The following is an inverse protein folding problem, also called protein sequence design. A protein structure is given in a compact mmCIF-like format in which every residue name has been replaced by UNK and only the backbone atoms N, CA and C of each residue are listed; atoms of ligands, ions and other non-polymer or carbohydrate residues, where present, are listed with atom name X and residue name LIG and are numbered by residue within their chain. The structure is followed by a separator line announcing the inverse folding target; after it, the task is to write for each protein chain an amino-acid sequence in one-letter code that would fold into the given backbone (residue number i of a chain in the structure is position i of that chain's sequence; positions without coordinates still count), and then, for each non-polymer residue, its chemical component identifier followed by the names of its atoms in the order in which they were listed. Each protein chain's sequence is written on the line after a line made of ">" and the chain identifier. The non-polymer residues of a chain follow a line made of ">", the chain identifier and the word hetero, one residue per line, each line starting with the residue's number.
data_IF_362938208466
#
_entry.id   IF_362938208466
#
_cell.length_a   1.000
_cell.length_b   1.000
_cell.length_c   1.000
_cell.angle_alpha   90.00
_cell.angle_beta   90.00
_cell.angle_gamma   90.00
#
_symmetry.space_group_name_H-M   'P 1'
#
loop_
_entity.id
_entity.type
_entity.pdbx_description
1 polymer ?
#
# COMPACT_ATOMS: atom_id res chain seq x y z
N UNK A 1 0.86 -55.61 58.77
CA UNK A 1 1.02 -55.90 57.56
C UNK A 1 1.70 -55.01 56.96
N UNK A 2 3.34 -55.34 56.61
CA UNK A 2 4.33 -54.85 56.19
C UNK A 2 4.66 -54.92 54.60
N UNK A 3 5.47 -54.08 54.04
CA UNK A 3 5.80 -54.02 52.83
C UNK A 3 5.19 -53.32 51.74
N UNK A 4 5.79 -51.75 51.19
CA UNK A 4 6.84 -51.92 50.89
C UNK A 4 7.47 -50.42 51.17
N UNK A 5 9.37 -50.35 51.68
CA UNK A 5 10.03 -50.86 50.89
C UNK A 5 10.74 -49.47 50.19
N UNK A 6 11.56 -48.77 50.65
CA UNK A 6 13.02 -48.11 49.93
C UNK A 6 12.93 -46.77 49.42
N UNK A 7 14.40 -45.79 49.20
CA UNK A 7 15.51 -46.17 49.83
C UNK A 7 15.91 -44.84 49.67
N UNK A 8 16.82 -44.55 50.80
CA UNK A 8 18.42 -44.29 50.98
C UNK A 8 18.99 -42.63 50.02
N UNK A 9 19.36 -41.63 50.98
CA UNK A 9 20.85 -40.79 51.20
C UNK A 9 21.29 -40.45 49.58
N UNK A 10 22.37 -39.32 49.67
CA UNK A 10 23.30 -39.12 50.98
C UNK A 10 23.40 -37.68 50.98
N UNK A 11 24.15 -37.04 51.80
CA UNK A 11 25.11 -35.98 52.31
C UNK A 11 25.98 -36.07 51.60
N UNK A 12 26.99 -34.99 51.31
CA UNK A 12 28.07 -35.03 51.21
C UNK A 12 28.78 -33.00 51.16
N UNK A 13 29.08 -32.11 51.92
CA UNK A 13 29.35 -31.06 51.49
C UNK A 13 31.00 -30.65 51.48
N UNK A 14 31.44 -29.77 50.53
CA UNK A 14 33.09 -29.32 50.23
C UNK A 14 32.47 -27.62 50.52
N UNK A 15 33.83 -27.16 51.59
CA UNK A 15 33.79 -25.61 51.74
C UNK A 15 34.63 -24.94 51.10
N UNK A 16 35.05 -24.04 50.97
CA UNK A 16 36.38 -23.22 50.60
C UNK A 16 36.79 -22.35 48.88
N UNK A 17 35.86 -21.18 48.70
CA UNK A 17 37.27 -19.95 49.08
C UNK A 17 36.65 -19.01 48.36
N UNK A 18 36.76 -17.62 49.64
CA UNK A 18 36.71 -16.31 49.13
C UNK A 18 37.48 -15.88 48.21
N UNK A 19 37.60 -15.15 46.78
CA UNK A 19 38.35 -14.18 46.33
C UNK A 19 37.70 -13.02 46.14
N UNK A 20 38.07 -11.93 46.49
CA UNK A 20 37.64 -10.33 46.52
C UNK A 20 37.54 -10.00 45.43
N UNK A 21 36.49 -8.78 44.95
CA UNK A 21 36.61 -7.96 44.64
C UNK A 21 37.55 -7.60 43.25
N UNK A 22 37.05 -7.91 41.90
CA UNK A 22 37.60 -7.16 41.14
C UNK A 22 36.18 -6.87 40.38
N UNK A 23 36.12 -5.49 39.65
CA UNK A 23 34.79 -4.97 39.41
C UNK A 23 34.67 -5.71 37.85
N UNK A 24 33.93 -6.10 37.72
CA UNK A 24 33.60 -6.90 36.08
C UNK A 24 33.79 -5.55 35.23
N UNK A 25 35.47 -5.56 34.93
CA UNK A 25 35.34 -4.14 33.55
C UNK A 25 35.21 -4.77 32.14
N UNK A 26 33.72 -4.44 32.03
CA UNK A 26 33.29 -4.43 30.86
C UNK A 26 34.34 -4.06 29.81
N UNK A 27 34.64 -4.36 28.78
CA UNK A 27 35.63 -3.89 27.74
C UNK A 27 34.37 -3.03 26.92
N UNK A 28 34.57 -2.00 27.11
CA UNK A 28 34.17 -1.06 26.09
C UNK A 28 34.25 -1.34 24.93
N UNK A 29 33.17 -2.01 24.27
CA UNK A 29 32.35 -1.96 22.73
C UNK A 29 33.36 -0.68 21.83
N UNK A 30 34.36 -1.11 20.93
CA UNK A 30 34.86 0.20 20.15
C UNK A 30 33.50 1.26 19.68
N UNK A 31 33.61 2.07 19.97
CA UNK A 31 32.63 3.45 20.04
C UNK A 31 33.07 3.86 18.42
N UNK A 32 32.96 3.60 17.27
CA UNK A 32 32.89 4.62 15.91
C UNK A 32 32.19 5.32 15.78
N UNK A 33 33.18 6.47 16.42
CA UNK A 33 32.55 8.01 16.49
C UNK A 33 32.78 8.04 15.01
N UNK A 34 31.36 8.30 14.39
CA UNK A 34 31.02 8.83 13.01
C UNK A 34 30.80 10.04 13.48
N UNK A 35 32.07 10.75 12.76
CA UNK A 35 31.66 12.31 12.07
C UNK A 35 30.63 12.38 11.79
N UNK A 36 29.57 13.23 12.20
CA UNK A 36 28.44 13.55 11.90
C UNK A 36 28.69 15.05 11.29
N UNK A 37 29.36 15.83 10.62
CA UNK A 37 28.83 17.04 9.97
C UNK A 37 27.69 16.78 8.83
N UNK A 38 27.20 17.56 9.16
CA UNK A 38 25.85 18.01 8.67
C UNK A 38 24.84 16.92 9.21
N UNK A 39 23.81 17.26 10.08
CA UNK A 39 22.44 17.26 10.45
C UNK A 39 21.48 17.23 9.05
N UNK A 40 20.81 16.28 9.19
CA UNK A 40 20.37 16.52 7.55
C UNK A 40 18.70 17.39 8.04
N UNK A 41 19.02 18.72 7.21
CA UNK A 41 17.59 19.39 7.32
C UNK A 41 15.99 18.94 7.39
N UNK A 42 15.55 19.15 7.93
CA UNK A 42 13.87 19.04 8.16
C UNK A 42 13.04 19.17 6.87
N UNK A 43 12.66 17.70 6.83
CA UNK A 43 12.30 17.40 5.27
C UNK A 43 11.83 16.69 4.31
N UNK A 44 13.00 15.40 4.58
CA UNK A 44 13.03 13.83 3.80
C UNK A 44 11.78 13.18 4.46
N UNK A 45 11.13 13.42 3.27
CA UNK A 45 10.05 11.98 3.16
C UNK A 45 10.14 10.93 2.44
N UNK A 46 10.05 9.71 3.10
CA UNK A 46 10.63 8.89 2.38
C UNK A 46 9.96 8.17 1.37
N UNK A 47 10.57 7.73 0.55
CA UNK A 47 9.74 7.64 -0.80
C UNK A 47 9.50 5.89 -0.68
N UNK A 48 8.34 4.88 -1.16
CA UNK A 48 7.69 4.16 -1.27
C UNK A 48 9.37 3.08 -1.28
N UNK A 49 10.37 3.42 -1.20
CA UNK A 49 11.55 2.59 -1.51
C UNK A 49 12.30 4.02 -0.97
N UNK A 50 13.01 3.01 0.43
CA UNK A 50 13.55 4.11 1.20
C UNK A 50 15.23 4.19 0.86
N UNK A 51 15.17 3.28 -0.64
CA UNK A 51 16.64 3.36 -1.10
C UNK A 51 16.65 4.50 -1.80
N UNK A 52 16.55 5.62 -2.18
CA UNK A 52 16.36 6.58 -2.66
C UNK A 52 15.85 7.76 -1.83
N UNK A 53 16.68 9.11 -1.49
CA UNK A 53 16.13 10.14 -1.12
C UNK A 53 15.66 10.99 -2.57
N UNK A 54 13.66 11.49 -1.92
CA UNK A 54 13.01 12.26 -2.37
C UNK A 54 13.23 13.51 -2.14
N UNK A 55 13.38 14.28 -3.18
CA UNK A 55 13.55 15.69 -2.40
C UNK A 55 12.00 17.15 -2.85
N UNK A 56 11.39 17.68 -2.26
CA UNK A 56 10.34 18.55 -2.29
C UNK A 56 9.55 19.14 -3.39
N UNK A 57 10.73 19.19 -4.58
CA UNK A 57 10.01 19.74 -6.08
C UNK A 57 10.25 18.09 -6.86
N UNK A 58 11.03 17.04 -7.26
CA UNK A 58 10.98 16.40 -7.69
C UNK A 58 9.97 15.58 -7.31
N UNK A 59 9.41 15.27 -5.66
CA UNK A 59 7.69 14.91 -5.42
C UNK A 59 7.25 15.72 -6.10
N UNK A 60 6.66 17.00 -6.38
CA UNK A 60 5.62 17.26 -6.94
C UNK A 60 5.67 17.00 -8.53
N UNK A 61 6.76 17.13 -9.21
CA UNK A 61 6.88 16.51 -10.43
C UNK A 61 6.05 14.67 -11.11
N UNK A 62 7.01 14.33 -9.76
CA UNK A 62 6.01 13.21 -9.70
C UNK A 62 4.99 12.69 -9.42
N UNK A 63 3.95 13.82 -8.05
CA UNK A 63 2.91 13.76 -8.41
C UNK A 63 1.92 14.53 -9.13
N UNK A 64 2.45 15.37 -9.95
CA UNK A 64 2.03 15.97 -11.26
C UNK A 64 1.82 14.78 -12.66
N UNK A 65 3.06 14.11 -12.36
CA UNK A 65 2.49 12.77 -13.73
C UNK A 65 1.38 12.10 -13.36
N UNK A 66 1.33 11.65 -11.65
CA UNK A 66 0.69 10.59 -11.79
C UNK A 66 -0.36 11.32 -11.72
N UNK A 67 -1.05 12.09 -11.19
CA UNK A 67 -2.40 13.19 -11.07
C UNK A 67 -2.60 12.87 -12.68
N UNK A 68 -2.20 13.81 -13.63
CA UNK A 68 -2.28 13.42 -15.29
C UNK A 68 -2.33 12.11 -15.70
N UNK A 69 -1.86 10.94 -15.18
CA UNK A 69 -2.23 9.81 -15.68
C UNK A 69 -3.47 9.73 -14.97
N UNK A 70 -3.89 9.28 -13.54
CA UNK A 70 -5.01 9.45 -13.18
C UNK A 70 -6.15 10.18 -13.88
N UNK A 71 -6.07 11.05 -14.42
CA UNK A 71 -7.32 12.21 -14.80
C UNK A 71 -7.29 11.89 -16.06
N UNK A 72 -6.49 10.37 -16.83
CA UNK A 72 -7.14 10.05 -17.85
C UNK A 72 -7.96 8.52 -17.67
N UNK A 73 -7.65 8.43 -16.62
CA UNK A 73 -8.55 7.32 -16.48
C UNK A 73 -10.11 6.89 -16.33
N UNK A 74 -10.49 6.42 -17.13
CA UNK A 74 -12.48 6.08 -17.21
C UNK A 74 -12.14 5.28 -15.94
N UNK A 75 -12.99 4.84 -14.58
CA UNK A 75 -13.96 4.10 -13.75
C UNK A 75 -14.29 3.20 -14.48
N UNK A 76 -14.70 2.23 -13.93
CA UNK A 76 -15.60 0.67 -14.31
C UNK A 76 -16.71 0.78 -14.04
N UNK A 77 -17.31 0.01 -14.86
CA UNK A 77 -18.61 -0.77 -14.26
C UNK A 77 -18.08 -1.80 -13.78
N UNK A 78 -18.46 -1.99 -11.82
CA UNK A 78 -17.94 -2.86 -11.47
C UNK A 78 -19.09 -4.19 -11.70
N UNK A 79 -18.74 -5.48 -11.69
CA UNK A 79 -19.63 -6.61 -11.67
C UNK A 79 -19.88 -7.51 -10.16
N UNK A 80 -18.52 -7.30 -9.38
CA UNK A 80 -18.12 -7.97 -8.32
C UNK A 80 -17.38 -7.12 -7.09
N UNK A 81 -17.82 -7.43 -6.04
CA UNK A 81 -17.49 -6.60 -5.02
C UNK A 81 -16.65 -7.85 -3.88
N UNK A 82 -15.88 -7.12 -3.36
CA UNK A 82 -14.72 -8.67 -2.36
C UNK A 82 -14.29 -7.41 -1.22
N UNK A 83 -14.72 -7.37 0.11
CA UNK A 83 -14.13 -7.26 1.27
C UNK A 83 -13.48 -8.44 2.31
N UNK A 84 -12.12 -8.35 1.82
CA UNK A 84 -11.84 -9.84 2.87
C UNK A 84 -11.78 -9.68 4.13
N UNK A 85 -11.49 -8.15 5.09
CA UNK A 85 -11.74 -8.16 6.41
C UNK A 85 -12.99 -8.15 6.96
N UNK A 86 -14.29 -8.70 6.34
CA UNK A 86 -15.51 -8.86 6.86
C UNK A 86 -16.34 -9.69 5.93
N UNK A 87 -15.87 -10.55 5.18
CA UNK A 87 -16.08 -12.20 4.33
C UNK A 87 -17.10 -11.52 2.78
N UNK A 88 -16.67 -10.81 2.50
CA UNK A 88 -18.26 -9.97 1.73
C UNK A 88 -17.43 -10.72 0.11
N UNK A 89 -18.21 -11.15 -0.33
CA UNK A 89 -17.87 -11.39 -1.89
C UNK A 89 -18.95 -11.63 -2.52
N UNK A 90 -19.22 -10.65 -3.62
CA UNK A 90 -20.60 -10.44 -3.78
C UNK A 90 -20.60 -10.06 -5.15
N UNK A 91 -21.72 -10.11 -6.16
CA UNK A 91 -22.10 -9.31 -7.33
C UNK A 91 -22.25 -8.08 -7.57
N UNK A 92 -22.02 -6.99 -8.05
CA UNK A 92 -22.36 -5.84 -7.85
C UNK A 92 -23.10 -5.52 -9.33
N UNK A 93 -24.50 -4.95 -8.73
CA UNK A 93 -25.61 -4.76 -9.86
C UNK A 93 -26.01 -3.04 -10.30
N UNK A 94 -25.83 -3.15 -11.64
CA UNK A 94 -26.25 -1.52 -12.09
C UNK A 94 -27.78 -1.07 -11.23
N UNK A 95 -27.81 0.17 -10.86
CA UNK A 95 -28.91 0.34 -9.80
C UNK A 95 -29.16 1.80 -10.17
N UNK A 96 -30.40 2.08 -10.40
CA UNK A 96 -30.83 3.36 -10.69
C UNK A 96 -31.22 4.12 -9.64
N UNK A 97 -32.48 5.05 -10.09
CA UNK A 97 -33.51 6.23 -9.19
C UNK A 97 -34.33 5.55 -9.50
N UNK A 98 -35.00 5.60 -8.21
CA UNK A 98 -37.06 5.32 -7.81
C UNK A 98 -37.39 6.47 -8.59
N UNK A 99 -38.70 6.52 -8.40
CA UNK A 99 -39.71 7.57 -9.31
C UNK A 99 -39.77 8.78 -8.48
N UNK A 100 -39.45 8.60 -7.11
CA UNK A 100 -39.28 9.07 -5.86
C UNK A 100 -37.88 10.44 -5.98
N UNK A 101 -36.85 9.38 -6.88
CA UNK A 101 -35.74 10.22 -6.98
C UNK A 101 -34.69 9.66 -5.77
N UNK A 102 -34.89 8.89 -4.96
CA UNK A 102 -33.66 7.91 -3.91
C UNK A 102 -33.30 7.10 -4.63
N UNK A 103 -32.04 6.60 -4.45
CA UNK A 103 -31.32 5.28 -4.99
C UNK A 103 -31.87 4.06 -4.62
N UNK A 104 -31.77 3.15 -5.58
CA UNK A 104 -32.57 2.33 -5.62
C UNK A 104 -31.42 0.86 -5.25
N UNK A 105 -31.89 0.06 -4.31
CA UNK A 105 -31.04 -0.72 -3.45
C UNK A 105 -31.56 -2.37 -4.21
N UNK A 106 -30.51 -3.59 -4.27
CA UNK A 106 -31.09 -4.77 -4.98
C UNK A 106 -31.98 -5.18 -3.73
N UNK A 107 -32.87 -6.00 -4.54
CA UNK A 107 -34.44 -6.40 -4.43
C UNK A 107 -33.71 -7.95 -3.20
N UNK A 108 -32.73 -8.01 -3.63
CA UNK A 108 -32.10 -9.48 -2.67
C UNK A 108 -31.15 -8.72 -1.74
N UNK A 109 -30.33 -9.88 -0.58
CA UNK A 109 -30.07 -9.07 0.63
C UNK A 109 -28.49 -9.36 0.50
N UNK A 110 -28.20 -10.64 -0.49
CA UNK A 110 -26.98 -10.93 -0.73
C UNK A 110 -26.34 -10.36 -2.15
N UNK A 111 -26.77 -9.22 -2.79
CA UNK A 111 -26.21 -8.17 -3.47
C UNK A 111 -26.46 -6.77 -3.50
N UNK A 112 -25.07 -6.21 -4.03
CA UNK A 112 -25.11 -4.69 -4.01
C UNK A 112 -25.05 -4.33 -5.26
N UNK A 113 -25.70 -3.28 -4.94
CA UNK A 113 -26.06 -2.02 -6.19
C UNK A 113 -25.02 -0.76 -6.42
N UNK A 114 -24.64 -0.83 -7.13
CA UNK A 114 -23.98 0.44 -7.82
C UNK A 114 -24.73 1.31 -8.95
N UNK A 115 -24.72 3.13 -8.09
CA UNK A 115 -25.60 3.83 -8.71
C UNK A 115 -24.99 4.31 -9.88
N UNK A 116 -25.04 3.60 -10.60
CA UNK A 116 -25.16 4.11 -12.35
C UNK A 116 -25.05 5.41 -12.67
N UNK A 117 -26.17 6.31 -12.56
CA UNK A 117 -26.07 7.29 -13.04
C UNK A 117 -25.36 8.39 -12.15
N UNK A 118 -24.32 7.90 -11.02
CA UNK A 118 -23.35 8.86 -10.35
C UNK A 118 -22.03 8.57 -10.79
N UNK A 119 -20.78 8.69 -10.53
CA UNK A 119 -19.51 8.12 -10.65
C UNK A 119 -19.06 6.75 -10.98
N UNK A 120 -18.36 6.59 -11.65
CA UNK A 120 -17.51 5.24 -12.22
C UNK A 120 -16.78 5.15 -11.01
N UNK A 121 -16.67 3.97 -10.49
CA UNK A 121 -15.36 3.69 -9.36
C UNK A 121 -14.46 3.11 -10.41
N UNK A 122 -13.39 4.05 -9.13
CA UNK A 122 -12.24 4.54 -9.99
C UNK A 122 -12.45 5.91 -11.22
N UNK A 123 -13.21 6.58 -11.42
CA UNK A 123 -13.13 8.04 -11.56
C UNK A 123 -12.63 8.97 -11.03
N UNK A 124 -12.76 9.96 -11.14
CA UNK A 124 -12.43 11.24 -10.56
C UNK A 124 -13.77 11.19 -9.70
N UNK A 125 -14.29 11.58 -8.76
CA UNK A 125 -15.72 11.63 -7.82
C UNK A 125 -15.62 10.29 -6.82
N UNK A 126 -16.88 10.36 -6.45
CA UNK A 126 -17.92 9.38 -5.49
C UNK A 126 -18.56 8.72 -5.82
N UNK A 127 -18.06 6.97 -6.45
CA UNK A 127 -18.68 6.38 -6.61
C UNK A 127 -19.62 5.91 -5.76
N UNK A 128 -20.98 5.26 -5.44
CA UNK A 128 -21.66 4.92 -4.58
C UNK A 128 -22.29 3.45 -4.96
N UNK A 129 -22.04 2.46 -3.78
CA UNK A 129 -22.43 1.35 -3.99
C UNK A 129 -23.55 0.91 -2.65
N UNK A 130 -24.61 0.63 -2.71
CA UNK A 130 -25.74 0.27 -1.34
C UNK A 130 -25.86 -1.40 -1.45
N UNK A 131 -25.85 -1.81 -0.12
CA UNK A 131 -26.50 -2.98 0.32
C UNK A 131 -26.84 -2.99 1.16
N UNK A 132 -27.89 -4.43 1.72
CA UNK A 132 -28.57 -4.50 2.80
C UNK A 132 -27.81 -4.53 3.79
N UNK A 133 -28.47 -4.43 5.14
CA UNK A 133 -27.56 -4.79 6.61
C UNK A 133 -28.35 -5.75 6.84
N UNK A 134 -29.31 -6.05 6.93
CA UNK A 134 -30.20 -7.39 7.67
C UNK A 134 -31.28 -7.43 6.82
N UNK A 135 -32.05 -8.73 6.94
CA UNK A 135 -33.63 -8.90 7.01
C UNK A 135 -34.20 -9.74 8.03
N UNK A 136 -35.29 -9.95 7.88
CA UNK A 136 -36.16 -11.18 8.55
C UNK A 136 -35.57 -12.63 8.99
N UNK A 137 -34.80 -12.73 7.76
CA UNK A 137 -33.90 -14.26 7.96
C UNK A 137 -32.64 -13.52 8.65
N UNK A 138 -32.33 -12.75 8.61
CA UNK A 138 -30.89 -12.67 9.71
C UNK A 138 -30.12 -11.19 8.97
N UNK A 139 -28.47 -11.47 9.47
CA UNK A 139 -28.05 -10.53 8.23
C UNK A 139 -27.39 -10.92 6.84
N UNK A 140 -26.96 -9.97 6.08
CA UNK A 140 -26.92 -9.71 4.69
C UNK A 140 -25.93 -8.98 4.66
N UNK A 141 -25.36 -8.99 2.97
CA UNK A 141 -24.18 -8.81 2.99
C UNK A 141 -23.25 -7.51 3.54
N UNK A 142 -23.93 -6.76 3.54
CA UNK A 142 -23.19 -5.42 4.66
C UNK A 142 -23.59 -5.52 5.93
N UNK A 143 -23.92 -6.48 6.64
CA UNK A 143 -24.00 -6.79 8.01
C UNK A 143 -22.96 -6.12 9.05
N UNK A 144 -21.71 -6.60 8.43
CA UNK A 144 -20.37 -6.32 9.11
C UNK A 144 -19.97 -5.12 8.54
N UNK A 145 -20.37 -4.35 7.97
CA UNK A 145 -19.89 -3.01 7.35
C UNK A 145 -19.51 -2.14 8.40
N UNK A 146 -20.17 -1.83 9.87
CA UNK A 146 -19.59 -1.48 10.89
C UNK A 146 -18.45 -1.70 11.41
N UNK A 147 -17.93 -2.94 11.19
CA UNK A 147 -16.52 -3.75 11.70
C UNK A 147 -15.34 -2.93 10.90
N UNK A 148 -15.15 -2.41 9.29
CA UNK A 148 -13.88 -1.97 8.80
C UNK A 148 -13.55 -1.08 9.57
N UNK A 149 -12.21 -1.08 9.70
CA UNK A 149 -11.58 0.13 9.92
C UNK A 149 -10.37 0.78 9.03
N UNK A 150 -9.59 1.76 8.91
CA UNK A 150 -9.02 2.51 7.91
C UNK A 150 -7.94 1.68 7.68
N UNK A 151 -7.44 1.76 6.16
CA UNK A 151 -6.46 0.90 5.55
C UNK A 151 -7.40 -0.67 5.27
N UNK A 152 -8.83 -1.05 5.40
CA UNK A 152 -8.85 -2.25 5.05
C UNK A 152 -9.48 -2.01 3.41
N UNK A 153 -9.21 -3.49 2.86
CA UNK A 153 -9.26 -3.28 1.25
C UNK A 153 -10.41 -3.58 0.95
N UNK A 154 -10.64 -2.87 -0.09
CA UNK A 154 -12.35 -3.11 -0.90
C UNK A 154 -11.89 -3.19 -2.33
N UNK A 155 -12.46 -4.33 -2.87
CA UNK A 155 -11.84 -5.00 -4.53
C UNK A 155 -13.10 -4.68 -5.01
N UNK A 156 -13.34 -4.17 -6.33
CA UNK A 156 -13.86 -4.17 -7.19
C UNK A 156 -13.23 -4.89 -8.64
N UNK A 157 -14.52 -5.51 -9.37
CA UNK A 157 -13.95 -6.21 -10.47
C UNK A 157 -15.00 -5.47 -11.27
N UNK A 158 -14.57 -5.13 -12.91
CA UNK A 158 -15.21 -5.47 -13.67
C UNK A 158 -15.44 -6.83 -14.68
N UNK A 159 -15.93 -6.82 -15.78
CA UNK A 159 -16.24 -8.22 -16.31
C UNK A 159 -15.00 -8.41 -17.19
N UNK A 160 -14.22 -7.32 -17.72
CA UNK A 160 -13.12 -7.69 -18.73
C UNK A 160 -11.67 -7.96 -17.56
N UNK A 161 -12.44 -8.48 -16.37
CA UNK A 161 -11.54 -9.07 -15.00
C UNK A 161 -9.74 -7.56 -14.53
N UNK A 162 -10.53 -6.40 -14.86
CA UNK A 162 -9.66 -4.77 -14.41
C UNK A 162 -10.24 -5.63 -12.72
N UNK A 163 -9.40 -5.25 -12.36
CA UNK A 163 -9.77 -4.82 -10.57
C UNK A 163 -8.98 -3.35 -9.89
N UNK A 164 -9.87 -2.72 -9.11
CA UNK A 164 -9.86 -1.71 -8.40
C UNK A 164 -9.41 -2.09 -7.25
N UNK A 165 -8.66 -1.59 -6.05
CA UNK A 165 -8.32 -1.96 -4.58
C UNK A 165 -8.28 -0.32 -4.25
N UNK A 166 -9.73 -0.48 -2.92
CA UNK A 166 -9.61 1.07 -2.36
C UNK A 166 -9.32 0.34 -1.27
N UNK A 167 -8.63 1.67 -0.44
CA UNK A 167 -8.42 1.65 0.63
C UNK A 167 -9.59 2.04 2.02
N UNK A 168 -10.16 1.78 3.17
CA UNK A 168 -10.75 2.73 3.90
C UNK A 168 -10.28 3.63 4.33
N UNK A 169 -10.91 4.94 4.82
CA UNK A 169 -10.75 6.26 4.72
C UNK A 169 -11.04 6.13 6.28
N UNK A 170 -12.49 6.44 6.00
CA UNK A 170 -13.22 6.77 7.29
C UNK A 170 -14.69 6.06 7.06
N UNK A 171 -15.25 6.08 8.64
CA UNK A 171 -16.94 5.65 8.72
C UNK A 171 -17.71 6.40 8.87
N UNK A 172 -19.18 7.21 8.52
CA UNK A 172 -19.54 8.08 9.45
C UNK A 172 -21.27 7.15 9.53
N UNK A 173 -21.83 7.55 10.48
CA UNK A 173 -23.30 7.27 10.59
C UNK A 173 -24.09 8.67 10.20
N UNK A 174 -25.39 8.29 9.68
CA UNK A 174 -26.26 10.19 9.36
C UNK A 174 -27.68 9.48 9.49
N UNK A 175 -28.33 10.36 10.40
CA UNK A 175 -29.94 10.18 10.15
C UNK A 175 -30.01 9.93 8.92
N UNK A 176 -31.18 9.18 8.25
CA UNK A 176 -30.98 9.06 6.96
C UNK A 176 -31.62 10.38 5.96
N UNK A 177 -32.40 11.06 6.64
CA UNK A 177 -32.95 12.74 6.56
C UNK A 177 -32.57 13.46 6.73
N UNK A 178 -31.34 13.38 7.21
CA UNK A 178 -30.40 14.22 7.23
C UNK A 178 -28.80 14.08 6.73
N UNK A 179 -28.72 13.08 5.87
CA UNK A 179 -27.55 12.75 5.27
C UNK A 179 -26.96 13.68 4.30
N UNK A 180 -25.79 13.96 4.07
CA UNK A 180 -25.61 15.07 3.49
C UNK A 180 -25.39 14.64 2.48
N UNK A 181 -26.03 14.91 1.48
CA UNK A 181 -25.91 13.98 -0.15
C UNK A 181 -24.64 14.64 -0.53
N UNK A 182 -24.46 15.73 -1.32
CA UNK A 182 -23.18 16.48 -1.79
C UNK A 182 -22.09 15.72 -1.62
N UNK A 183 -22.06 15.58 0.07
CA UNK A 183 -20.95 14.67 0.64
C UNK A 183 -20.69 13.43 0.25
N UNK A 184 -21.84 12.61 -0.20
CA UNK A 184 -22.12 11.23 -0.55
C UNK A 184 -22.02 11.07 -1.75
N UNK A 185 -23.18 11.90 -2.74
CA UNK A 185 -22.98 11.63 -4.01
C UNK A 185 -22.02 12.44 -5.23
N UNK A 186 -21.68 13.62 -4.37
CA UNK A 186 -21.30 14.72 -5.38
C UNK A 186 -20.13 14.72 -5.64
N UNK A 187 -18.79 15.59 -6.13
CA UNK A 187 -18.35 15.78 -6.81
C UNK A 187 -16.74 15.29 -5.93
N UNK A 188 -15.91 15.32 -6.35
CA UNK A 188 -13.99 15.30 -5.57
C UNK A 188 -13.55 15.45 -6.86
N UNK A 189 -11.95 15.40 -6.60
CA UNK A 189 -10.78 15.45 -7.22
C UNK A 189 -10.12 14.43 -6.88
N UNK A 190 -10.50 13.61 -6.12
CA UNK A 190 -9.78 12.25 -5.60
C UNK A 190 -10.58 11.20 -6.15
N UNK A 191 -10.64 10.04 -6.11
CA UNK A 191 -11.05 8.28 -6.74
C UNK A 191 -11.61 7.67 -5.72
N UNK A 192 -12.93 8.31 -5.56
CA UNK A 192 -13.54 7.99 -3.87
C UNK A 192 -14.68 6.41 -3.91
N UNK A 193 -14.81 5.67 -3.34
CA UNK A 193 -15.41 5.12 -3.10
C UNK A 193 -16.29 4.95 -1.75
N UNK A 194 -17.85 5.22 -1.75
CA UNK A 194 -18.65 4.95 -0.91
C UNK A 194 -19.59 3.88 -0.32
N UNK A 195 -19.08 3.22 -0.01
CA UNK A 195 -19.96 1.58 0.54
C UNK A 195 -21.15 2.22 1.46
N UNK A 196 -22.72 1.80 1.54
CA UNK A 196 -23.59 2.42 1.94
C UNK A 196 -24.67 1.39 2.63
N UNK A 197 -25.19 1.70 3.73
CA UNK A 197 -25.92 0.52 4.60
C UNK A 197 -26.66 1.01 5.46
N UNK A 198 -28.01 0.58 5.54
CA UNK A 198 -29.09 0.73 6.79
C UNK A 198 -28.30 0.58 8.38
N UNK A 199 -28.11 1.11 9.40
CA UNK A 199 -27.42 1.07 10.74
C UNK A 199 -28.79 1.49 11.68
N UNK A 200 -28.19 1.59 12.83
CA UNK A 200 -28.71 2.22 14.11
C UNK A 200 -30.18 1.06 14.45
N UNK A 201 -30.99 2.05 15.23
CA UNK A 201 -32.19 1.34 15.60
C UNK A 201 -33.45 1.58 14.24
N UNK A 202 -33.75 0.00 14.71
CA UNK A 202 -35.00 -0.40 13.80
C UNK A 202 -36.09 0.39 14.28
N UNK A 203 -36.51 1.51 13.38
CA UNK A 203 -38.17 1.82 13.61
C UNK A 203 -39.00 0.80 13.03
N UNK A 204 -40.23 0.56 13.91
CA UNK A 204 -40.84 -0.44 13.19
C UNK A 204 -42.31 0.17 12.45
N UNK A 205 -42.45 1.28 13.44
CA UNK A 205 -43.64 2.22 12.07
C UNK A 205 -42.89 2.50 10.38
N UNK A 206 -41.85 2.84 10.73
CA UNK A 206 -41.40 3.30 9.30
C UNK A 206 -40.71 1.87 8.50
N UNK A 207 -40.69 0.92 9.72
CA UNK A 207 -40.32 -0.38 9.02
C UNK A 207 -38.86 -0.06 7.92
N UNK A 208 -37.45 1.01 9.07
CA UNK A 208 -36.28 0.86 8.45
C UNK A 208 -35.72 1.29 9.70
N UNK A 209 -34.08 1.51 9.37
CA UNK A 209 -33.24 2.23 10.13
C UNK A 209 -33.06 3.32 9.92
N UNK A 210 -32.62 4.00 11.55
CA UNK A 210 -32.87 5.81 10.94
C UNK A 210 -32.16 6.32 10.79
N UNK A 211 -30.87 5.15 10.58
CA UNK A 211 -29.59 5.61 10.51
C UNK A 211 -29.10 5.20 9.08
N UNK A 212 -27.92 5.75 8.29
CA UNK A 212 -27.33 5.43 7.01
C UNK A 212 -25.77 5.11 7.59
N UNK A 213 -25.09 4.28 7.73
CA UNK A 213 -23.75 3.98 7.74
C UNK A 213 -22.87 4.30 5.89
N UNK A 214 -22.03 5.22 6.12
CA UNK A 214 -21.24 5.72 5.38
C UNK A 214 -19.99 5.17 5.09
N UNK A 215 -19.25 3.71 4.50
CA UNK A 215 -17.91 4.12 4.57
C UNK A 215 -17.20 4.55 3.43
N UNK A 216 -15.99 5.46 3.69
CA UNK A 216 -15.43 6.16 2.44
C UNK A 216 -14.26 5.80 2.60
N UNK A 217 -13.95 5.26 0.88
CA UNK A 217 -12.58 4.37 0.71
C UNK A 217 -12.04 5.47 -0.49
N UNK A 218 -10.26 5.35 -0.40
CA UNK A 218 -10.01 5.96 -1.72
C UNK A 218 -8.71 4.92 -2.70
N UNK A 219 -9.28 4.77 -3.94
CA UNK A 219 -8.48 4.35 -5.01
C UNK A 219 -7.02 4.04 -4.01
N UNK A 220 -6.62 2.90 -4.36
CA UNK A 220 -4.61 2.98 -3.68
C UNK A 220 -4.23 1.74 -5.08
N UNK A 221 -4.82 1.17 -5.99
CA UNK A 221 -4.72 0.30 -6.82
C UNK A 221 -5.59 0.38 -8.05
N UNK A 222 -5.13 0.33 -9.58
CA UNK A 222 -6.10 -0.26 -10.24
C UNK A 222 -5.15 -1.25 -11.15
N UNK A 223 -5.51 -2.70 -11.41
CA UNK A 223 -4.44 -3.22 -12.20
C UNK A 223 -4.56 -3.02 -13.92
N UNK A 224 -5.35 -2.27 -14.31
CA UNK A 224 -4.87 -1.65 -15.62
C UNK A 224 -3.92 -1.01 -15.60
N UNK A 225 -3.99 0.05 -14.51
CA UNK A 225 -2.12 1.03 -14.65
C UNK A 225 -1.41 0.00 -14.64
N UNK A 226 -0.52 0.45 -16.40
CA UNK A 226 0.74 -0.72 -16.43
C UNK A 226 1.76 0.47 -15.80
N UNK A 227 2.67 -0.17 -15.43
CA UNK A 227 3.76 -0.15 -14.24
C UNK A 227 4.44 0.49 -15.46
N UNK A 228 5.12 1.82 -16.13
CA UNK A 228 5.76 2.37 -17.33
C UNK A 228 7.18 1.52 -16.99
N UNK A 229 8.07 0.90 -17.33
CA UNK A 229 9.02 0.75 -17.26
C UNK A 229 10.20 2.07 -18.16
N UNK A 230 10.95 2.31 -16.99
CA UNK A 230 11.79 3.51 -17.51
C UNK A 230 13.09 3.03 -18.78
N UNK A 231 13.15 3.16 -19.52
CA UNK A 231 14.83 3.10 -20.38
C UNK A 231 15.98 3.15 -19.35
N UNK A 232 16.80 2.08 -19.80
CA UNK A 232 18.24 2.20 -19.25
C UNK A 232 18.90 3.42 -19.73
N UNK A 233 19.68 3.73 -18.45
CA UNK A 233 20.83 4.67 -19.00
C UNK A 233 21.67 4.52 -20.06
N UNK A 234 21.99 5.66 -20.37
CA UNK A 234 22.92 5.56 -21.85
C UNK A 234 24.18 5.92 -21.17
N UNK A 235 25.47 5.44 -22.74
CA UNK A 235 26.90 6.16 -22.14
C UNK A 235 27.33 5.56 -20.59
N UNK A 236 26.98 4.25 -20.73
CA UNK A 236 27.69 3.58 -19.28
C UNK A 236 28.74 3.51 -19.48
N UNK A 237 29.90 3.89 -18.44
CA UNK A 237 30.90 3.52 -19.25
C UNK A 237 32.42 3.33 -17.59
N UNK A 238 33.42 2.18 -17.94
CA UNK A 238 34.20 2.16 -16.73
C UNK A 238 35.43 3.02 -16.95
N UNK A 239 35.69 3.46 -16.02
CA UNK A 239 37.23 4.14 -16.27
C UNK A 239 37.70 4.39 -14.67
N UNK A 240 39.19 2.77 -14.97
CA UNK A 240 39.69 2.36 -13.74
C UNK A 240 38.47 1.99 -13.27
N UNK A 241 38.21 2.06 -12.07
CA UNK A 241 37.44 1.40 -10.64
C UNK A 241 36.18 2.24 -10.60
N UNK A 242 35.80 2.99 -11.00
CA UNK A 242 34.77 3.85 -11.38
C UNK A 242 33.63 3.46 -12.73
N UNK A 243 32.53 3.62 -12.61
CA UNK A 243 31.77 3.40 -13.35
C UNK A 243 31.00 4.15 -13.74
N UNK A 244 30.37 4.67 -14.94
CA UNK A 244 29.79 6.04 -14.92
C UNK A 244 28.69 6.40 -16.08
N UNK A 245 27.35 6.74 -15.82
CA UNK A 245 27.04 7.15 -17.12
C UNK A 245 25.70 8.24 -17.33
N UNK A 246 25.27 8.55 -18.43
CA UNK A 246 24.56 9.45 -18.35
C UNK A 246 23.20 9.52 -17.66
N UNK A 247 22.79 10.75 -17.73
CA UNK A 247 21.19 10.81 -16.53
C UNK A 247 20.56 10.29 -17.39
N UNK A 248 19.12 9.39 -17.52
CA UNK A 248 18.24 9.39 -17.80
C UNK A 248 16.73 11.00 -17.35
N UNK A 249 16.48 11.42 -17.98
CA UNK A 249 15.64 12.30 -17.82
C UNK A 249 14.45 12.10 -17.83
N UNK A 250 13.93 10.91 -18.22
CA UNK A 250 12.51 11.11 -17.88
C UNK A 250 12.13 11.48 -16.48
N UNK A 251 11.12 12.20 -16.28
CA UNK A 251 10.84 13.15 -14.90
C UNK A 251 10.20 11.81 -14.10
N UNK A 252 9.43 10.80 -14.17
CA UNK A 252 9.66 10.04 -13.42
C UNK A 252 10.66 8.83 -12.49
N UNK A 253 12.15 8.57 -13.12
CA UNK A 253 12.97 8.39 -12.57
C UNK A 253 13.64 8.63 -11.40
N UNK A 254 14.02 7.77 -10.81
CA UNK A 254 14.35 8.59 -8.67
C UNK A 254 15.68 8.01 -8.74
N UNK A 255 16.69 7.16 -9.57
CA UNK A 255 17.46 6.79 -9.16
C UNK A 255 18.01 5.45 -10.11
N UNK A 256 19.16 4.90 -9.72
CA UNK A 256 19.79 4.24 -10.56
C UNK A 256 20.16 2.89 -9.03
N UNK A 257 20.18 1.34 -9.86
CA UNK A 257 21.01 0.50 -9.40
C UNK A 257 22.25 0.12 -9.86
N UNK A 258 23.44 -0.10 -9.75
CA UNK A 258 24.04 -0.63 -10.23
C UNK A 258 24.35 -2.50 -9.48
N UNK A 259 24.59 -3.22 -10.98
CA UNK A 259 24.82 -4.61 -10.39
C UNK A 259 25.88 -5.29 -10.79
N UNK A 260 27.36 -5.97 -10.26
CA UNK A 260 27.95 -6.80 -10.44
C UNK A 260 27.40 -7.61 -11.34
N UNK A 261 28.01 -8.44 -12.47
CA UNK A 261 27.15 -9.46 -13.28
C UNK A 261 28.82 -10.53 -12.85
N UNK A 262 27.79 -11.82 -12.37
CA UNK A 262 28.39 -13.15 -12.05
C UNK A 262 27.77 -14.09 -12.25
N UNK A 263 28.30 -14.60 -13.47
CA UNK A 263 27.93 -15.25 -14.31
C UNK A 263 26.47 -15.09 -14.62
N UNK A 264 24.96 -15.77 -14.60
CA UNK A 264 23.47 -15.07 -14.48
C UNK A 264 23.50 -14.45 -13.59
N UNK A 265 24.00 -14.49 -12.60
CA UNK A 265 22.95 -13.82 -11.90
C UNK A 265 24.00 -11.88 -11.43
N UNK A 266 22.77 -11.55 -11.13
CA UNK A 266 22.95 -10.17 -10.81
C UNK A 266 23.18 -9.41 -9.16
N UNK A 267 24.28 -9.45 -8.49
CA UNK A 267 24.72 -8.63 -7.30
C UNK A 267 24.44 -7.14 -7.37
N UNK A 268 23.81 -6.84 -6.27
CA UNK A 268 23.11 -4.96 -6.44
C UNK A 268 24.26 -4.22 -5.99
N UNK A 269 25.06 -3.88 -5.82
CA UNK A 269 26.61 -3.10 -5.37
C UNK A 269 26.43 -1.47 -4.85
N UNK A 270 24.86 -0.86 -5.72
CA UNK A 270 24.73 0.48 -4.94
C UNK A 270 24.01 0.78 -5.85
N UNK A 271 22.95 2.02 -5.14
CA UNK A 271 21.84 2.34 -5.12
C UNK A 271 22.42 4.18 -5.38
N UNK A 272 22.18 4.83 -6.70
CA UNK A 272 22.17 5.94 -6.84
C UNK A 272 21.14 7.13 -7.49
N UNK A 273 21.15 8.36 -6.57
CA UNK A 273 20.10 8.96 -6.82
C UNK A 273 20.05 9.81 -7.75
N UNK A 274 18.95 10.50 -8.55
CA UNK A 274 18.96 11.00 -9.21
C UNK A 274 19.87 12.62 -9.63
N UNK A 275 19.64 13.07 -8.03
CA UNK A 275 20.54 13.99 -7.34
C UNK A 275 21.82 14.22 -7.00
N UNK A 276 22.63 12.75 -7.10
CA UNK A 276 23.77 12.34 -7.14
C UNK A 276 24.84 12.49 -7.91
N UNK A 277 25.78 12.33 -8.18
CA UNK A 277 27.16 12.36 -8.93
C UNK A 277 26.55 10.26 -9.97
N UNK A 278 26.44 10.58 -11.51
CA UNK A 278 26.24 9.46 -12.16
C UNK A 278 27.29 8.76 -12.31
N UNK A 279 28.08 8.65 -11.14
CA UNK A 279 29.28 7.47 -10.81
C UNK A 279 28.77 6.55 -9.93
N UNK A 280 30.01 5.63 -9.41
CA UNK A 280 29.79 4.83 -8.37
C UNK A 280 31.33 4.21 -8.53
N UNK A 281 32.30 3.88 -7.30
CA UNK A 281 33.59 3.56 -7.12
C UNK A 281 33.13 2.00 -6.87
N UNK A 282 33.14 0.99 -7.87
CA UNK A 282 33.68 -0.33 -7.86
C UNK A 282 34.80 -0.80 -7.67
N UNK A 283 35.02 -0.99 -6.60
CA UNK A 283 36.37 -2.11 -6.40
C UNK A 283 36.76 -3.29 -6.97
N UNK A 284 37.15 -3.76 -7.98
CA UNK A 284 36.84 -5.03 -8.52
C UNK A 284 38.40 -5.18 -9.48
N UNK A 285 38.86 -6.12 -9.15
CA UNK A 285 40.02 -7.12 -10.34
C UNK A 285 39.59 -7.03 -11.09
N UNK A 286 40.37 -7.79 -12.64
CA UNK A 286 40.04 -7.91 -13.95
C UNK A 286 38.98 -8.50 -14.15
N UNK A 287 38.43 -8.49 -15.15
CA UNK A 287 37.26 -9.13 -15.64
C UNK A 287 35.92 -8.72 -15.05
N UNK A 288 35.72 -7.95 -14.06
CA UNK A 288 33.95 -7.91 -13.60
C UNK A 288 33.52 -7.37 -13.92
N UNK A 289 32.03 -7.74 -14.67
CA UNK A 289 30.94 -7.03 -15.42
C UNK A 289 30.27 -6.19 -14.43
N UNK A 290 29.71 -5.31 -15.49
CA UNK A 290 28.80 -4.07 -14.49
C UNK A 290 27.52 -4.20 -15.49
N UNK A 291 25.93 -3.52 -15.01
CA UNK A 291 25.61 -3.16 -15.48
C UNK A 291 24.38 -1.97 -14.50
N UNK A 292 24.46 -0.88 -15.03
CA UNK A 292 23.25 -0.05 -14.52
C UNK A 292 21.78 -0.06 -14.90
N UNK A 293 20.89 -0.05 -14.02
CA UNK A 293 19.10 0.27 -14.40
C UNK A 293 18.77 1.38 -14.18
N UNK A 294 17.77 2.48 -14.60
CA UNK A 294 17.12 3.55 -13.86
C UNK A 294 16.03 2.54 -13.24
N UNK A 295 15.42 3.35 -12.49
CA UNK A 295 14.58 2.97 -11.26
C UNK A 295 13.71 4.06 -11.30
N UNK A 296 12.00 4.29 -11.62
CA UNK A 296 11.18 5.27 -11.38
C UNK A 296 10.45 5.27 -10.21
N UNK A 297 9.88 6.30 -9.95
CA UNK A 297 9.07 6.32 -8.58
C UNK A 297 8.01 5.42 -7.78
N UNK A 298 7.69 4.58 -8.76
CA UNK A 298 7.08 3.54 -8.64
C UNK A 298 7.65 2.20 -8.36
N UNK A 299 9.15 2.23 -8.49
CA UNK A 299 9.74 1.22 -8.09
C UNK A 299 10.25 0.58 -9.33
N UNK A 300 10.41 0.73 -9.81
CA UNK A 300 10.31 -0.16 -11.53
C UNK A 300 11.55 0.17 -12.44
N UNK A 301 12.42 -1.10 -12.34
CA UNK A 301 13.60 -0.69 -13.01
C UNK A 301 13.93 -1.16 -14.93
N UNK A 302 14.49 -0.73 -14.93
CA UNK A 302 14.97 -0.68 -16.92
C UNK A 302 15.33 -2.00 -17.22
N UNK A 303 15.23 -2.39 -18.01
CA UNK A 303 16.60 -3.59 -18.51
C UNK A 303 17.93 -2.88 -18.08
N UNK A 304 18.66 -4.07 -17.99
CA UNK A 304 20.33 -3.53 -18.27
C UNK A 304 20.44 -3.00 -19.05
N UNK A 305 21.77 -1.71 -18.70
CA UNK A 305 22.51 -1.33 -19.83
C UNK A 305 22.85 -1.82 -20.56
N UNK A 306 23.99 -1.74 -21.32
CA UNK A 306 25.02 -2.36 -21.99
C UNK A 306 25.84 -2.89 -20.69
N UNK A 307 26.52 -3.85 -20.77
CA UNK A 307 27.44 -4.86 -19.83
C UNK A 307 28.96 -3.85 -20.11
N UNK A 308 29.85 -3.31 -18.75
CA UNK A 308 30.74 -2.92 -18.81
C UNK A 308 31.54 -3.76 -18.51
N UNK A 309 33.00 -3.88 -18.48
CA UNK A 309 34.35 -4.29 -17.58
C UNK A 309 35.45 -3.66 -17.53
#
# INVERSE_FOLDING_TARGET
>A
MKIFLTSITAVVAIIILAFALHPFAMEEEPTIQVKHDEQPAKGKITSRIAEFPIYAKQQREIDEIRTAKQKKQTGIIPVRLEIPAIQVDTAVIQVGKTADGQMEVPDNTVQTGWYDPGYKPGGQGKAVIAGHVDSKQGPAVFFYLKELQAGDKILLTDKAGRKLTFAVQTKKSYLAEKAPIDQIFGSSTDRLLNLITCTGTFDTERRTHIDRLVVTAKLVNDSAMKKEIPKPPTNVKRVGDTITWYANRAPDVIGYRVYQVEGKKKVKIASVATTERKSVVAKAGDGKKFVVVSVNSDGVASSGSEIVE
#
